data_IF_251037030399
#
_entry.id   IF_251037030399
#
_cell.length_a   1.000
_cell.length_b   1.000
_cell.length_c   1.000
_cell.angle_alpha   90.00
_cell.angle_beta   90.00
_cell.angle_gamma   90.00
#
_symmetry.space_group_name_H-M   'P 1'
#
loop_
_entity.id
_entity.type
_entity.pdbx_description
1 polymer ?
#
# COMPACT_ATOMS: atom_id res chain seq x y z
N UNK A 1 -20.95 5.30 9.03
CA UNK A 1 -19.82 4.56 8.48
C UNK A 1 -18.79 4.76 9.55
N UNK A 2 -17.80 3.87 9.99
CA UNK A 2 -16.91 3.68 11.28
C UNK A 2 -15.57 4.45 10.61
N UNK A 3 -15.38 4.39 8.66
CA UNK A 3 -14.03 4.82 8.38
C UNK A 3 -14.75 6.00 7.45
N UNK A 4 -13.71 6.41 6.50
CA UNK A 4 -13.42 6.96 5.30
C UNK A 4 -12.73 6.96 4.28
N UNK A 5 -12.40 6.82 2.87
CA UNK A 5 -11.52 6.25 2.49
C UNK A 5 -10.24 6.87 2.48
N UNK A 6 -8.65 6.59 2.20
CA UNK A 6 -7.55 7.22 2.78
C UNK A 6 -7.66 7.50 0.81
N UNK A 7 -6.70 9.04 0.65
CA UNK A 7 -5.73 8.90 -0.72
C UNK A 7 -4.29 8.95 -0.37
N UNK A 8 -4.06 8.90 0.29
CA UNK A 8 -2.81 9.04 0.58
C UNK A 8 -2.31 9.00 2.11
N UNK A 9 -0.65 8.52 2.65
CA UNK A 9 -0.21 8.70 3.49
C UNK A 9 -0.33 9.16 4.87
N UNK A 10 -0.63 10.68 3.94
CA UNK A 10 -0.84 12.05 4.71
C UNK A 10 -2.27 11.75 5.27
N UNK A 11 -2.24 12.36 6.85
CA UNK A 11 -3.72 12.19 7.33
C UNK A 11 -4.08 13.46 7.76
N UNK A 12 -5.21 13.80 7.80
CA UNK A 12 -5.44 14.84 8.07
C UNK A 12 -5.14 15.29 9.46
N UNK A 13 -4.86 16.90 9.45
CA UNK A 13 -4.11 17.62 10.24
C UNK A 13 -2.82 17.96 10.25
N UNK A 14 -1.86 17.02 9.38
CA UNK A 14 -0.69 16.83 9.49
C UNK A 14 -0.55 18.02 7.48
N UNK A 15 0.61 18.73 7.99
CA UNK A 15 1.22 19.43 6.85
C UNK A 15 1.45 18.73 5.62
N UNK A 16 0.59 18.71 4.37
CA UNK A 16 0.96 18.29 3.02
C UNK A 16 -0.08 17.43 2.32
N UNK A 17 -1.37 17.51 3.78
CA UNK A 17 -2.83 17.05 3.54
C UNK A 17 -3.55 17.73 3.31
N UNK A 18 -4.18 17.20 1.89
CA UNK A 18 -5.05 17.91 1.24
C UNK A 18 -6.56 17.06 1.03
N UNK A 19 -7.30 17.93 1.49
CA UNK A 19 -8.50 17.09 1.47
C UNK A 19 -9.37 16.71 -0.11
N UNK A 20 -8.83 17.48 -0.39
CA UNK A 20 -9.24 18.03 -2.39
C UNK A 20 -8.78 16.55 -2.86
N UNK A 21 -7.76 16.33 -2.52
CA UNK A 21 -6.66 15.12 -3.31
C UNK A 21 -7.60 13.96 -3.64
N UNK A 22 -7.38 13.24 -4.84
CA UNK A 22 -8.15 11.89 -5.12
C UNK A 22 -7.08 11.65 -6.33
N UNK A 23 -7.45 10.30 -5.69
CA UNK A 23 -6.46 9.16 -6.62
C UNK A 23 -7.25 8.19 -7.24
N UNK A 24 -7.16 8.09 -8.68
CA UNK A 24 -8.00 7.37 -9.47
C UNK A 24 -7.56 5.85 -8.88
N UNK A 25 -6.09 5.36 -8.77
CA UNK A 25 -5.44 4.18 -8.21
C UNK A 25 -6.19 3.79 -6.83
N UNK A 26 -7.27 4.83 -6.01
CA UNK A 26 -7.70 4.42 -4.74
C UNK A 26 -9.68 3.81 -4.98
N UNK A 27 -9.63 4.28 -6.09
CA UNK A 27 -10.96 3.28 -6.57
C UNK A 27 -11.11 2.17 -6.37
N UNK A 28 -12.46 1.58 -6.11
CA UNK A 28 -12.46 0.23 -5.92
C UNK A 28 -13.39 -0.30 -6.76
N UNK A 29 -13.02 -0.61 -8.19
CA UNK A 29 -13.69 -1.25 -9.12
C UNK A 29 -13.05 -2.92 -9.79
N UNK A 30 -14.25 -3.72 -9.59
CA UNK A 30 -13.99 -4.87 -10.00
C UNK A 30 -13.50 -4.89 -11.83
N UNK A 31 -14.71 -4.34 -12.46
CA UNK A 31 -14.46 -4.09 -13.84
C UNK A 31 -13.18 -3.39 -14.29
N UNK A 32 -12.37 -2.59 -13.56
CA UNK A 32 -11.25 -2.18 -14.20
C UNK A 32 -10.36 -2.99 -13.86
N UNK A 33 -9.94 -3.89 -12.50
CA UNK A 33 -9.64 -4.77 -12.33
C UNK A 33 -8.93 -5.65 -13.25
N UNK A 34 -10.19 -6.09 -13.23
CA UNK A 34 -10.23 -7.56 -14.24
C UNK A 34 -10.05 -7.09 -15.65
N UNK A 35 -10.46 -5.88 -16.23
CA UNK A 35 -10.09 -5.47 -17.56
C UNK A 35 -8.06 -5.18 -17.59
N UNK A 36 -7.53 -4.53 -16.44
CA UNK A 36 -6.05 -4.56 -16.48
C UNK A 36 -4.92 -6.05 -16.26
N UNK A 37 -6.37 -6.79 -15.31
CA UNK A 37 -5.18 -8.03 -15.45
C UNK A 37 -5.29 -9.00 -16.85
N UNK A 38 -6.74 -9.09 -17.66
CA UNK A 38 -6.43 -9.39 -18.53
C UNK A 38 -5.57 -9.03 -19.92
N UNK A 39 -5.48 -7.23 -19.82
CA UNK A 39 -4.91 -6.45 -20.49
C UNK A 39 -2.91 -6.98 -20.76
N UNK A 40 -2.99 -6.97 -19.21
CA UNK A 40 -1.24 -7.93 -18.70
C UNK A 40 -1.38 -9.22 -18.72
N UNK A 41 -2.49 -9.95 -19.64
CA UNK A 41 -2.21 -11.22 -19.79
C UNK A 41 -2.30 -12.30 -18.73
N UNK A 42 -3.00 -12.09 -17.39
CA UNK A 42 -3.22 -12.50 -15.91
C UNK A 42 -4.82 -13.41 -16.56
N UNK A 43 -5.00 -14.40 -16.80
CA UNK A 43 -5.90 -15.13 -17.08
C UNK A 43 -6.34 -16.46 -16.35
N UNK A 44 -7.35 -16.35 -16.52
CA UNK A 44 -7.75 -17.91 -15.85
C UNK A 44 -7.99 -19.09 -17.17
N UNK A 45 -6.87 -20.11 -17.22
CA UNK A 45 -6.70 -20.33 -18.72
C UNK A 45 -7.52 -21.69 -18.42
N UNK A 46 -7.39 -22.44 -17.04
CA UNK A 46 -7.44 -23.61 -16.81
C UNK A 46 -8.90 -23.66 -16.50
N UNK A 47 -10.05 -22.98 -16.29
CA UNK A 47 -11.15 -22.14 -15.95
C UNK A 47 -11.44 -22.87 -14.50
N UNK A 48 -10.30 -22.98 -13.70
CA UNK A 48 -10.83 -23.15 -11.98
C UNK A 48 -11.23 -21.85 -11.47
N UNK A 49 -11.17 -20.87 -12.34
CA UNK A 49 -11.78 -19.32 -11.55
C UNK A 49 -11.18 -18.69 -10.78
N UNK A 50 -9.88 -18.86 -10.84
CA UNK A 50 -8.51 -18.23 -10.78
C UNK A 50 -7.42 -17.76 -11.70
N UNK A 51 -6.75 -17.05 -11.98
CA UNK A 51 -5.83 -16.64 -12.73
C UNK A 51 -4.25 -16.93 -12.45
N UNK A 52 -3.67 -16.92 -13.67
CA UNK A 52 -2.39 -17.76 -13.86
C UNK A 52 -1.62 -16.08 -14.32
N UNK A 53 -0.44 -16.38 -13.80
CA UNK A 53 0.75 -15.29 -14.25
C UNK A 53 0.90 -15.48 -15.96
N UNK A 54 1.38 -13.81 -16.78
CA UNK A 54 1.62 -14.52 -18.24
C UNK A 54 2.18 -15.93 -18.64
N UNK A 55 3.40 -16.18 -18.07
CA UNK A 55 3.65 -17.73 -18.01
C UNK A 55 3.29 -18.91 -17.45
N UNK A 56 1.79 -18.19 -17.05
CA UNK A 56 1.38 -19.92 -17.02
C UNK A 56 1.13 -20.84 -15.46
N UNK A 57 1.85 -19.52 -14.93
CA UNK A 57 1.63 -19.95 -13.08
C UNK A 57 0.53 -20.06 -12.07
N UNK A 58 -0.05 -20.90 -11.70
CA UNK A 58 -1.05 -20.05 -10.03
C UNK A 58 -0.14 -19.06 -9.47
N UNK A 59 -1.84 -17.90 -9.57
CA UNK A 59 -1.57 -16.65 -8.91
C UNK A 59 -1.77 -17.00 -7.35
N UNK A 60 -1.15 -17.00 -6.31
CA UNK A 60 -0.77 -16.63 -4.73
C UNK A 60 -0.32 -15.72 -3.96
N UNK A 61 -1.09 -15.16 -3.59
CA UNK A 61 -1.25 -13.71 -2.86
C UNK A 61 -0.85 -14.15 -1.05
N UNK A 62 0.11 -13.98 -0.59
CA UNK A 62 0.42 -14.11 0.77
C UNK A 62 0.17 -12.90 1.68
N UNK A 63 -0.98 -12.82 2.46
CA UNK A 63 -1.28 -11.88 3.36
C UNK A 63 -1.03 -12.38 4.70
N UNK A 64 0.24 -11.78 5.72
CA UNK A 64 0.48 -11.49 7.13
C UNK A 64 -0.64 -10.73 8.19
N UNK A 65 -1.27 -11.49 8.65
CA UNK A 65 -2.41 -11.46 9.32
C UNK A 65 -2.24 -11.20 10.95
N UNK A 66 -3.32 -11.28 11.99
CA UNK A 66 -3.27 -11.35 13.25
C UNK A 66 -4.52 -11.92 13.59
N UNK A 67 -4.50 -12.80 14.81
CA UNK A 67 -5.73 -13.89 15.11
C UNK A 67 -6.62 -13.44 15.58
N UNK A 68 -6.74 -11.91 15.99
CA UNK A 68 -8.04 -10.92 16.52
C UNK A 68 -8.83 -11.34 15.51
N UNK A 69 -10.61 -10.73 16.32
CA UNK A 69 -11.56 -10.77 15.67
C UNK A 69 -11.64 -9.53 14.27
N UNK A 70 -11.02 -8.72 14.55
CA UNK A 70 -11.35 -7.86 13.76
C UNK A 70 -10.25 -7.96 12.21
N UNK A 71 -9.67 -9.20 12.45
CA UNK A 71 -8.82 -8.73 10.84
C UNK A 71 -9.47 -10.02 10.26
N UNK A 72 -9.68 -11.32 11.20
CA UNK A 72 -11.21 -12.10 10.80
C UNK A 72 -12.23 -11.50 9.56
N UNK A 73 -11.99 -10.75 10.10
CA UNK A 73 -13.71 -9.99 9.47
C UNK A 73 -12.76 -9.21 8.39
N UNK A 74 -11.65 -8.35 8.29
CA UNK A 74 -11.08 -8.13 7.02
C UNK A 74 -10.55 -8.72 6.20
N UNK A 75 -9.84 -10.21 6.53
CA UNK A 75 -9.33 -11.48 5.80
C UNK A 75 -10.77 -11.92 4.97
N UNK A 76 -12.15 -12.11 5.81
CA UNK A 76 -13.35 -12.17 4.76
C UNK A 76 -13.25 -11.17 3.47
N UNK A 77 -13.29 -9.94 4.19
CA UNK A 77 -13.24 -8.95 2.96
C UNK A 77 -12.49 -9.14 1.59
N UNK A 78 -11.19 -9.34 2.16
CA UNK A 78 -9.80 -9.76 1.31
C UNK A 78 -10.30 -10.63 0.46
N UNK A 79 -10.70 -11.84 1.08
CA UNK A 79 -11.30 -13.08 0.43
C UNK A 79 -12.05 -13.23 -0.89
N UNK A 80 -13.23 -11.97 -0.50
CA UNK A 80 -14.22 -11.94 -1.38
C UNK A 80 -13.73 -11.06 -2.50
N UNK A 81 -13.23 -9.70 -2.37
CA UNK A 81 -12.74 -8.55 -2.91
C UNK A 81 -11.55 -9.77 -4.12
N UNK A 82 -10.18 -10.17 -3.78
CA UNK A 82 -9.43 -11.05 -4.56
C UNK A 82 -10.26 -11.76 -5.35
N UNK A 83 -11.10 -12.80 -5.08
CA UNK A 83 -11.81 -14.11 -5.38
C UNK A 83 -12.53 -12.93 -6.82
N UNK A 84 -13.45 -12.45 -5.99
CA UNK A 84 -14.09 -11.55 -7.72
C UNK A 84 -13.57 -10.92 -8.63
N UNK A 85 -12.07 -10.94 -8.72
CA UNK A 85 -11.00 -10.83 -9.98
C UNK A 85 -10.29 -11.64 -10.28
N UNK A 86 -10.75 -13.18 -9.37
CA UNK A 86 -10.11 -14.33 -9.53
C UNK A 86 -8.67 -14.60 -9.40
N UNK A 87 -8.09 -14.17 -8.00
CA UNK A 87 -6.47 -13.87 -7.73
C UNK A 87 -7.15 -14.87 -6.18
N UNK A 88 -6.33 -15.83 -5.59
CA UNK A 88 -5.86 -16.22 -4.51
C UNK A 88 -5.07 -15.46 -3.70
N UNK A 89 -5.92 -15.57 -2.22
CA UNK A 89 -4.79 -15.09 -0.98
C UNK A 89 -5.03 -15.68 0.20
N UNK A 90 -3.88 -16.28 0.28
CA UNK A 90 -3.60 -17.21 1.61
C UNK A 90 -3.24 -16.07 3.00
N UNK A 91 -4.22 -16.83 3.79
CA UNK A 91 -3.64 -15.42 5.28
C UNK A 91 -2.54 -16.27 6.28
N UNK A 92 -1.39 -15.77 6.71
CA UNK A 92 -0.63 -16.36 7.15
C UNK A 92 -0.57 -15.87 8.54
N UNK A 93 -1.62 -16.18 9.53
CA UNK A 93 -2.07 -15.62 11.06
C UNK A 93 -0.37 -15.64 11.87
N UNK A 94 0.09 -14.86 12.38
CA UNK A 94 0.73 -14.63 13.30
C UNK A 94 0.80 -13.30 14.70
N UNK A 95 1.22 -13.26 15.38
CA UNK A 95 1.54 -12.26 16.43
C UNK A 95 1.93 -11.01 15.83
N UNK A 96 1.51 -9.89 16.47
CA UNK A 96 2.19 -8.64 15.93
C UNK A 96 3.60 -9.06 16.05
N UNK A 97 4.59 -9.35 17.12
CA UNK A 97 5.77 -8.86 16.95
C UNK A 97 6.12 -10.06 15.88
N UNK A 98 5.19 -10.99 15.50
CA UNK A 98 6.44 -12.09 14.37
C UNK A 98 6.02 -11.64 13.27
N UNK A 99 5.07 -11.14 13.02
CA UNK A 99 5.16 -10.26 12.01
C UNK A 99 5.77 -9.25 11.80
N UNK A 100 6.03 -8.13 12.12
CA UNK A 100 7.15 -7.33 12.42
C UNK A 100 8.63 -7.10 12.20
N UNK A 101 8.94 -8.56 12.93
CA UNK A 101 10.18 -9.42 12.82
C UNK A 101 10.35 -9.56 11.46
N UNK A 102 9.19 -10.41 11.17
CA UNK A 102 9.18 -11.00 9.30
C UNK A 102 9.36 -10.00 8.58
N UNK A 103 8.42 -8.42 8.67
CA UNK A 103 8.31 -7.40 7.83
C UNK A 103 10.03 -6.87 8.10
N UNK A 104 10.55 -6.99 8.84
CA UNK A 104 12.12 -6.41 9.27
C UNK A 104 12.92 -6.95 8.06
N UNK A 105 12.73 -8.45 8.43
CA UNK A 105 13.49 -9.51 7.48
C UNK A 105 13.59 -9.36 5.94
N UNK A 106 11.87 -8.79 5.65
CA UNK A 106 11.90 -8.53 4.21
C UNK A 106 10.97 -10.21 4.01
N UNK A 107 10.46 -11.09 4.49
CA UNK A 107 9.73 -11.98 4.11
C UNK A 107 8.77 -12.21 4.08
N UNK A 108 7.59 -11.20 4.56
CA UNK A 108 6.20 -11.01 3.97
C UNK A 108 6.24 -10.52 2.47
N UNK A 109 5.32 -10.98 2.04
CA UNK A 109 4.56 -10.69 0.65
C UNK A 109 3.36 -9.15 0.77
N UNK A 110 2.48 -10.11 1.60
CA UNK A 110 1.80 -8.62 2.08
C UNK A 110 1.34 -8.51 3.76
N UNK A 111 1.04 -7.54 3.97
CA UNK A 111 0.98 -7.62 5.66
C UNK A 111 -0.26 -6.27 5.58
N UNK A 112 -0.99 -5.92 6.55
CA UNK A 112 -1.70 -4.86 6.59
C UNK A 112 -1.53 -4.20 8.06
N UNK A 113 -0.79 -3.12 8.12
CA UNK A 113 0.09 -2.21 8.97
C UNK A 113 -1.13 -1.03 9.29
N UNK A 114 -1.80 -0.55 10.37
CA UNK A 114 -2.14 0.54 10.99
C UNK A 114 -0.91 1.21 10.96
N UNK A 115 -1.27 2.54 11.04
CA UNK A 115 -0.43 3.94 11.83
C UNK A 115 -0.99 5.06 11.89
N UNK A 116 -0.67 5.86 12.81
CA UNK A 116 -0.86 7.25 13.50
C UNK A 116 0.15 8.28 13.40
N UNK A 117 -0.52 9.38 13.05
CA UNK A 117 0.31 10.58 12.69
C UNK A 117 0.91 10.94 14.34
N UNK A 118 2.00 11.16 14.38
CA UNK A 118 2.85 11.42 15.77
C UNK A 118 3.23 12.56 16.07
N UNK A 119 2.80 13.42 14.78
CA UNK A 119 3.36 15.23 14.70
C UNK A 119 2.86 15.64 14.10
N UNK A 120 2.50 17.13 14.22
CA UNK A 120 1.76 17.76 12.81
C UNK A 120 1.98 17.79 11.54
N UNK A 121 3.24 17.57 11.71
CA UNK A 121 4.20 17.73 10.16
C UNK A 121 3.69 16.19 9.08
N UNK A 122 3.53 16.00 8.10
CA UNK A 122 3.17 15.00 7.25
C UNK A 122 4.49 14.00 6.79
N UNK A 123 5.96 14.96 6.85
CA UNK A 123 7.43 14.15 6.03
C UNK A 123 7.55 13.13 7.05
N UNK A 124 7.34 12.69 8.40
CA UNK A 124 7.08 11.66 9.01
C UNK A 124 6.43 10.43 8.47
N UNK A 125 5.35 10.38 8.08
CA UNK A 125 4.50 9.54 7.47
C UNK A 125 5.04 9.45 6.06
N UNK A 126 6.05 10.15 5.38
CA UNK A 126 6.54 9.54 4.19
C UNK A 126 8.29 8.91 3.97
N UNK A 127 8.97 8.80 5.07
CA UNK A 127 9.50 7.26 5.54
C UNK A 127 9.33 6.55 4.93
N UNK A 128 7.94 5.62 5.11
CA UNK A 128 7.71 4.78 4.66
C UNK A 128 8.10 4.28 3.40
N UNK A 129 8.28 5.45 2.36
CA UNK A 129 8.95 5.32 1.11
C UNK A 129 10.29 5.65 1.05
N UNK A 130 11.43 6.17 1.66
CA UNK A 130 12.42 6.56 1.56
C UNK A 130 13.34 5.29 1.35
N UNK A 131 14.30 5.15 0.34
CA UNK A 131 14.84 4.31 -0.11
C UNK A 131 15.85 3.98 0.69
N UNK A 132 16.69 4.72 1.64
CA UNK A 132 17.97 4.88 2.52
C UNK A 132 16.65 3.88 3.76
N UNK A 133 15.83 3.97 4.53
CA UNK A 133 15.10 3.64 5.15
C UNK A 133 14.71 2.36 4.87
N UNK A 134 14.98 1.52 3.51
CA UNK A 134 14.54 0.24 3.24
C UNK A 134 15.01 -1.34 4.47
N UNK A 135 13.99 -1.99 4.79
CA UNK A 135 14.53 -2.77 5.93
C UNK A 135 14.18 -2.29 7.57
N UNK A 136 14.09 -1.28 7.54
CA UNK A 136 13.61 -0.10 8.70
C UNK A 136 12.03 0.01 8.88
N UNK A 137 12.10 1.58 8.21
CA UNK A 137 10.61 2.58 8.49
C UNK A 137 9.62 2.01 6.81
N UNK A 138 10.89 1.82 5.90
CA UNK A 138 10.08 1.55 4.57
C UNK A 138 10.10 0.13 5.15
N UNK A 139 9.12 -0.29 5.54
CA UNK A 139 8.85 -1.93 4.76
C UNK A 139 8.83 -2.89 3.73
N UNK A 140 8.39 -2.04 2.54
CA UNK A 140 8.32 -2.51 1.82
C UNK A 140 9.21 -2.40 0.43
N UNK A 141 10.04 -2.21 0.98
CA UNK A 141 11.95 -1.77 0.34
C UNK A 141 11.59 -0.96 -0.35
N UNK A 142 10.46 -0.31 -0.94
CA UNK A 142 10.55 0.92 -1.99
C UNK A 142 11.81 1.72 -2.02
N UNK A 143 12.36 1.60 -3.48
CA UNK A 143 13.74 2.44 -3.41
C UNK A 143 13.31 3.37 -4.87
N UNK A 144 13.12 4.63 -5.18
CA UNK A 144 12.83 5.40 -6.33
C UNK A 144 13.41 6.79 -5.80
N UNK A 145 14.96 6.82 -6.88
CA UNK A 145 15.65 8.33 -6.64
C UNK A 145 15.10 9.57 -6.81
N UNK A 146 13.52 9.55 -7.70
CA UNK A 146 13.03 10.92 -7.55
C UNK A 146 12.20 11.15 -6.04
N UNK A 147 11.73 10.14 -5.82
CA UNK A 147 11.40 10.56 -3.95
C UNK A 147 12.23 10.78 -3.39
N UNK A 148 13.26 9.95 -2.76
CA UNK A 148 14.42 10.13 -1.89
C UNK A 148 15.19 11.61 -2.08
N UNK A 149 15.36 12.04 -3.05
CA UNK A 149 15.63 13.69 -3.26
C UNK A 149 14.30 14.59 -2.91
N UNK A 150 13.16 14.20 -2.95
CA UNK A 150 12.06 15.03 -2.64
C UNK A 150 12.09 14.88 -0.98
N UNK A 151 12.01 14.04 -0.70
CA UNK A 151 12.26 13.53 0.51
C UNK A 151 12.84 14.18 1.17
N UNK A 152 14.28 14.26 1.05
CA UNK A 152 15.37 15.32 2.07
C UNK A 152 15.06 16.30 1.65
N UNK A 153 14.59 17.11 0.20
CA UNK A 153 14.23 18.51 0.68
C UNK A 153 13.07 18.62 1.57
N UNK A 154 11.85 17.84 1.60
CA UNK A 154 11.10 17.87 3.09
C UNK A 154 12.00 17.98 4.07
N UNK A 155 12.96 17.31 4.21
CA UNK A 155 13.10 17.36 5.91
C UNK A 155 14.01 18.88 5.95
N UNK A 156 14.41 19.47 5.07
CA UNK A 156 15.68 20.38 5.09
C UNK A 156 14.65 22.31 4.71
N UNK A 157 13.20 22.22 4.27
CA UNK A 157 12.55 23.37 3.93
C UNK A 157 11.99 23.49 5.18
N UNK A 158 11.48 24.97 5.20
CA UNK A 158 10.32 25.53 6.16
C UNK A 158 9.01 25.66 5.79
N UNK A 159 7.82 25.06 6.49
CA UNK A 159 6.82 25.26 6.05
C UNK A 159 6.54 26.46 4.97
N UNK A 160 5.97 25.83 3.99
CA UNK A 160 5.71 27.12 2.82
C UNK A 160 5.11 26.46 1.54
N UNK A 161 4.86 27.67 0.79
CA UNK A 161 4.40 27.22 -0.53
C UNK A 161 5.47 25.98 -1.31
N UNK A 162 6.14 25.88 -1.53
CA UNK A 162 7.37 25.20 -1.89
C UNK A 162 7.25 23.48 -1.39
N UNK A 163 7.39 23.78 0.35
CA UNK A 163 7.14 22.48 0.62
C UNK A 163 6.16 21.89 0.54
N UNK A 164 5.03 22.53 0.07
CA UNK A 164 3.76 21.99 0.09
C UNK A 164 3.72 21.42 -1.62
N UNK A 165 4.49 22.32 -2.94
CA UNK A 165 4.44 21.57 -3.89
C UNK A 165 5.17 19.95 -4.11
N UNK A 166 5.96 19.71 -2.90
CA UNK A 166 7.08 18.90 -2.98
C UNK A 166 6.45 17.80 -2.22
N UNK A 167 5.38 18.06 -0.77
CA UNK A 167 4.33 17.12 -0.43
C UNK A 167 3.17 16.42 -1.74
N UNK A 168 2.78 17.32 -2.70
CA UNK A 168 2.29 16.87 -3.82
C UNK A 168 2.62 15.89 -4.84
N UNK A 169 3.73 16.34 -5.15
CA UNK A 169 5.03 15.57 -5.93
C UNK A 169 5.32 14.02 -4.98
N UNK A 170 5.51 14.04 -3.96
CA UNK A 170 5.73 12.86 -3.51
C UNK A 170 4.16 11.79 -3.17
N UNK A 171 3.82 12.70 -3.19
CA UNK A 171 1.76 11.94 -3.34
C UNK A 171 1.64 11.29 -4.79
N UNK A 172 1.49 12.16 -5.72
CA UNK A 172 2.08 11.28 -6.71
C UNK A 172 2.90 10.07 -7.08
N UNK A 173 4.24 10.23 -6.68
CA UNK A 173 5.12 9.07 -7.43
C UNK A 173 4.59 7.72 -5.94
N UNK A 174 4.04 8.30 -4.85
CA UNK A 174 3.67 6.87 -4.01
C UNK A 174 2.17 6.13 -4.76
N UNK A 175 1.74 6.93 -5.12
CA UNK A 175 0.40 6.63 -5.81
C UNK A 175 0.83 5.78 -7.11
N UNK A 176 1.32 6.22 -8.12
CA UNK A 176 1.97 5.84 -9.28
C UNK A 176 2.43 4.42 -8.85
N UNK A 177 3.34 4.17 -8.23
CA UNK A 177 4.02 2.99 -7.70
C UNK A 177 3.68 2.24 -6.51
N UNK A 178 2.35 2.88 -6.06
CA UNK A 178 1.31 1.83 -4.83
C UNK A 178 2.04 0.94 -4.24
N UNK A 179 3.73 1.51 -3.58
CA UNK A 179 4.27 0.45 -2.58
C UNK A 179 3.63 0.26 -1.70
N UNK A 180 2.15 0.79 -0.71
CA UNK A 180 1.51 0.47 0.26
C UNK A 180 0.07 0.92 -0.34
N UNK A 181 -0.81 0.35 -0.24
CA UNK A 181 -1.81 1.11 -0.75
C UNK A 181 -2.58 1.32 0.94
N UNK A 182 -3.23 3.04 0.86
CA UNK A 182 -3.54 3.11 2.09
C UNK A 182 -5.33 3.50 1.84
#
# INVERSE_FOLDING_TARGET
GQAVPAYSALMPGTSGYDPAFRSEMADYSVQRANALLDMYGYLDRNGDGFRETPDGKPIKLKLATEPEQIYRDFNELWRRAMKSIGIEVEFAIAQWPENMKSALAGSLQMWMLGSSASAPDGQPALAQYYGPEAGQQNLARFKLAEFDKIYDSLQALPDGEERNRLFHEAKRLTIAYMPYNV
#
